data_IF_274619595526
#
_entry.id   IF_274619595526
#
_cell.length_a   1.000
_cell.length_b   1.000
_cell.length_c   1.000
_cell.angle_alpha   90.00
_cell.angle_beta   90.00
_cell.angle_gamma   90.00
#
_symmetry.space_group_name_H-M   'P 1'
#
loop_
_entity.id
_entity.type
_entity.pdbx_description
1 polymer ?
#
# COMPACT_ATOMS: atom_id res chain seq x y z
N UNK A 1 25.71 -38.60 6.16
CA UNK A 1 25.52 -37.42 7.28
C UNK A 1 25.01 -36.65 6.25
N UNK A 2 23.68 -35.87 6.03
CA UNK A 2 23.35 -34.66 5.54
C UNK A 2 23.43 -33.64 6.34
N UNK A 3 24.36 -32.80 6.37
CA UNK A 3 24.09 -31.26 7.51
C UNK A 3 23.24 -30.34 6.91
N UNK A 4 21.87 -30.72 7.20
CA UNK A 4 20.92 -29.15 7.17
C UNK A 4 21.20 -28.03 7.55
N UNK A 5 22.06 -27.18 6.68
CA UNK A 5 21.83 -25.75 7.16
C UNK A 5 20.76 -25.46 7.13
N UNK A 6 20.64 -24.79 8.37
CA UNK A 6 19.72 -24.22 8.69
C UNK A 6 20.24 -22.60 8.00
N UNK A 7 19.18 -21.94 7.02
CA UNK A 7 19.26 -20.84 6.61
C UNK A 7 19.27 -19.64 7.92
N UNK A 8 19.93 -18.90 7.43
CA UNK A 8 19.91 -17.91 8.85
C UNK A 8 18.66 -17.57 9.06
N UNK A 9 18.26 -17.84 10.42
CA UNK A 9 17.36 -16.95 10.81
C UNK A 9 16.95 -15.82 10.66
N UNK A 10 15.66 -15.25 10.45
CA UNK A 10 15.63 -13.61 9.84
C UNK A 10 15.53 -12.83 10.95
N UNK A 11 16.67 -12.63 11.21
CA UNK A 11 16.41 -11.34 12.61
C UNK A 11 15.30 -10.83 12.41
N UNK A 12 14.83 -10.42 13.69
CA UNK A 12 13.18 -9.93 13.86
C UNK A 12 14.48 -8.23 13.68
N UNK A 13 13.01 -7.80 12.97
CA UNK A 13 13.02 -6.52 12.87
C UNK A 13 13.14 -5.19 13.68
N UNK A 14 14.47 -4.39 13.78
CA UNK A 14 14.24 -3.56 14.24
C UNK A 14 13.52 -2.08 14.85
N UNK A 15 12.96 -1.94 15.88
CA UNK A 15 12.11 -1.14 16.37
C UNK A 15 12.40 0.17 15.20
N UNK A 16 13.32 1.01 14.77
CA UNK A 16 13.51 2.22 13.89
C UNK A 16 13.03 1.71 12.30
N UNK A 17 13.69 0.57 11.76
CA UNK A 17 13.19 0.17 10.87
C UNK A 17 11.78 -0.24 10.76
N UNK A 18 11.30 -0.80 11.56
CA UNK A 18 10.00 -1.29 11.88
C UNK A 18 8.99 0.28 11.65
N UNK A 19 8.90 1.19 12.55
CA UNK A 19 8.73 2.34 11.95
C UNK A 19 9.31 2.74 10.68
N UNK A 20 10.27 2.76 9.88
CA UNK A 20 10.53 3.05 8.90
C UNK A 20 9.71 2.74 7.75
N UNK A 21 9.34 1.24 8.07
CA UNK A 21 8.66 0.55 6.94
C UNK A 21 7.01 0.95 6.98
N UNK A 22 6.62 1.22 8.61
CA UNK A 22 5.37 2.12 8.96
C UNK A 22 4.44 2.99 8.35
N UNK A 23 5.80 3.93 8.16
CA UNK A 23 5.78 5.28 7.53
C UNK A 23 5.84 5.15 6.19
N UNK A 24 6.75 4.50 5.44
CA UNK A 24 5.99 4.19 3.55
C UNK A 24 4.87 4.01 3.63
N UNK A 25 4.70 2.41 4.24
CA UNK A 25 3.01 2.39 3.95
C UNK A 25 2.55 3.28 3.86
N UNK A 26 2.25 4.05 4.93
CA UNK A 26 1.04 5.41 5.24
C UNK A 26 0.59 6.19 4.20
N UNK A 27 2.17 6.92 4.24
CA UNK A 27 2.58 8.58 3.48
C UNK A 27 2.86 8.16 1.63
N UNK A 28 3.65 7.17 2.05
CA UNK A 28 4.63 6.91 0.59
C UNK A 28 3.50 5.59 -0.23
N UNK A 29 3.49 4.75 -0.23
CA UNK A 29 3.12 4.06 -1.10
C UNK A 29 2.44 2.87 -0.32
N UNK A 30 0.96 2.16 -0.48
CA UNK A 30 0.66 1.18 0.62
C UNK A 30 1.03 0.20 0.07
N UNK A 31 1.74 -1.19 0.76
CA UNK A 31 1.84 -2.10 0.07
C UNK A 31 4.10 -1.98 0.01
N UNK A 32 4.35 -0.74 0.03
CA UNK A 32 5.50 -0.56 -0.39
C UNK A 32 6.44 -0.89 0.99
N UNK A 33 6.07 -0.70 2.33
CA UNK A 33 6.89 -0.49 3.69
C UNK A 33 6.59 -2.01 4.20
N UNK A 34 5.37 -2.59 3.58
CA UNK A 34 5.22 -4.11 3.98
C UNK A 34 6.19 -5.21 2.81
N UNK A 35 6.75 -4.62 1.46
CA UNK A 35 8.00 -5.11 0.74
C UNK A 35 8.97 -4.94 1.55
N UNK A 36 9.24 -3.84 1.75
CA UNK A 36 10.31 -3.49 2.98
C UNK A 36 10.88 -4.37 3.54
N UNK A 37 9.26 -4.39 4.47
CA UNK A 37 9.65 -6.14 5.68
C UNK A 37 9.84 -7.07 4.94
N UNK A 38 9.92 -7.79 3.87
CA UNK A 38 10.27 -8.68 3.24
C UNK A 38 8.93 -9.57 3.31
N UNK A 39 7.73 -8.84 3.26
CA UNK A 39 6.41 -9.45 2.97
C UNK A 39 5.95 -9.59 1.72
N UNK A 40 5.35 -10.63 1.07
CA UNK A 40 4.95 -10.91 -0.19
C UNK A 40 3.52 -10.40 -0.38
N UNK A 41 2.86 -10.20 0.28
CA UNK A 41 1.76 -9.84 0.12
C UNK A 41 1.79 -7.98 0.34
N UNK A 42 3.04 -7.52 0.71
CA UNK A 42 3.20 -5.92 0.27
C UNK A 42 2.91 -6.00 -1.25
N UNK A 43 3.56 -7.13 -2.02
CA UNK A 43 3.32 -6.87 -3.82
C UNK A 43 2.22 -6.56 -3.84
N UNK A 44 1.42 -7.19 -3.58
CA UNK A 44 -0.14 -7.46 -3.94
C UNK A 44 -1.13 -5.54 -3.67
N UNK A 45 -0.39 -5.48 -2.38
CA UNK A 45 -0.96 -4.10 -1.86
C UNK A 45 -0.54 -3.37 -2.77
N UNK A 46 0.57 -3.09 -3.13
CA UNK A 46 1.28 -2.06 -4.25
C UNK A 46 0.45 -2.50 -5.85
N UNK A 47 0.37 -3.52 -6.23
CA UNK A 47 -0.22 -3.94 -7.96
C UNK A 47 -2.20 -3.30 -7.79
N UNK A 48 -2.56 -3.96 -6.35
CA UNK A 48 -4.06 -3.14 -6.23
C UNK A 48 -4.08 -1.68 -6.16
N UNK A 49 -3.48 -0.99 -5.07
CA UNK A 49 -3.61 0.39 -5.11
C UNK A 49 -2.83 1.27 -6.36
N UNK A 50 -2.20 0.65 -7.04
CA UNK A 50 -1.78 1.07 -8.43
C UNK A 50 -3.01 0.92 -9.85
N UNK A 51 -3.60 -0.43 -8.94
CA UNK A 51 -4.92 -0.66 -9.84
C UNK A 51 -6.04 0.63 -9.84
N UNK A 52 -6.32 1.03 -8.32
CA UNK A 52 -7.20 1.87 -7.90
C UNK A 52 -6.77 3.45 -8.54
N UNK A 53 -5.59 3.88 -8.45
CA UNK A 53 -4.97 5.20 -9.00
C UNK A 53 -5.37 4.90 -10.65
N UNK A 54 -4.79 3.97 -10.94
CA UNK A 54 -5.06 3.97 -12.81
C UNK A 54 -6.97 4.05 -12.88
N UNK A 55 -7.50 4.13 -12.36
CA UNK A 55 -8.85 3.76 -12.15
C UNK A 55 -9.52 5.05 -12.15
N UNK A 56 -8.92 5.41 -10.91
CA UNK A 56 -9.17 6.97 -10.36
C UNK A 56 -8.48 7.91 -11.92
N UNK A 57 -7.10 7.92 -12.58
CA UNK A 57 -6.75 8.46 -13.59
C UNK A 57 -7.84 8.36 -14.92
N UNK A 58 -8.10 7.11 -15.46
CA UNK A 58 -8.62 6.92 -16.41
C UNK A 58 -10.15 7.44 -16.05
N UNK A 59 -10.96 7.69 -14.96
CA UNK A 59 -12.29 8.38 -14.82
C UNK A 59 -12.27 9.84 -14.76
N UNK A 60 -11.12 10.13 -13.73
CA UNK A 60 -10.97 11.29 -14.75
C UNK A 60 -10.64 12.09 -15.80
N UNK A 61 -9.60 11.24 -16.21
CA UNK A 61 -9.52 11.58 -18.07
C UNK A 61 -10.48 11.90 -18.82
N UNK A 62 -11.42 10.65 -18.21
CA UNK A 62 -12.78 10.60 -19.22
C UNK A 62 -13.51 11.43 -18.94
N UNK A 63 -13.65 11.52 -17.44
CA UNK A 63 -14.96 12.74 -17.21
C UNK A 63 -14.08 14.19 -17.33
N UNK A 64 -13.48 14.72 -18.08
CA UNK A 64 -12.69 15.74 -18.17
C UNK A 64 -13.35 16.09 -19.69
N UNK A 65 -12.73 14.89 -20.27
CA UNK A 65 -12.96 14.97 -21.94
C UNK A 65 -14.01 14.85 -22.06
N UNK A 66 -15.66 14.04 -21.57
CA UNK A 66 -16.52 14.28 -21.78
C UNK A 66 -17.01 15.73 -21.29
N UNK A 67 -16.52 16.08 -20.41
CA UNK A 67 -17.31 17.77 -20.10
C UNK A 67 -16.54 18.49 -21.17
N UNK A 68 -15.55 18.45 -21.74
CA UNK A 68 -15.32 19.48 -22.65
C UNK A 68 -15.32 19.08 -24.06
N UNK A 69 -16.07 18.16 -24.51
CA UNK A 69 -16.57 17.99 -25.42
C UNK A 69 -18.46 18.23 -25.49
N UNK A 70 -19.23 18.26 -24.49
CA UNK A 70 -20.40 18.55 -24.69
C UNK A 70 -20.47 19.90 -23.75
N UNK A 71 -19.71 20.58 -22.77
CA UNK A 71 -20.01 21.36 -22.36
C UNK A 71 -20.89 21.38 -20.86
N UNK A 72 -21.52 20.21 -20.77
CA UNK A 72 -22.50 19.77 -19.63
C UNK A 72 -21.51 18.96 -18.44
N UNK A 73 -22.01 19.63 -17.54
CA UNK A 73 -21.33 18.53 -16.56
C UNK A 73 -21.46 17.05 -16.34
N UNK A 74 -20.96 15.98 -16.44
CA UNK A 74 -21.51 14.70 -15.90
C UNK A 74 -21.63 14.41 -14.90
N UNK A 75 -22.79 13.78 -14.52
CA UNK A 75 -23.79 13.66 -13.52
C UNK A 75 -23.07 11.92 -12.64
N UNK A 76 -23.49 12.61 -11.60
CA UNK A 76 -23.07 11.12 -10.73
C UNK A 76 -23.22 9.75 -11.09
N UNK A 77 -24.22 9.88 -12.22
CA UNK A 77 -24.67 8.41 -12.60
C UNK A 77 -23.26 7.82 -14.29
N UNK A 78 -22.59 9.33 -14.40
CA UNK A 78 -21.69 8.85 -15.70
C UNK A 78 -20.80 8.09 -15.29
N UNK A 79 -20.31 7.00 -16.40
CA UNK A 79 -19.56 5.92 -15.99
C UNK A 79 -18.22 6.28 -15.89
N UNK A 80 -17.34 7.15 -16.25
CA UNK A 80 -16.34 7.86 -15.74
C UNK A 80 -16.44 8.10 -14.36
N UNK A 81 -17.19 9.34 -14.01
CA UNK A 81 -17.53 9.23 -12.52
C UNK A 81 -17.32 7.99 -11.45
N UNK A 82 -18.32 7.02 -12.11
CA UNK A 82 -18.12 5.67 -11.39
C UNK A 82 -17.05 4.86 -11.12
N UNK A 83 -16.46 5.00 -12.65
CA UNK A 83 -14.86 4.43 -12.45
C UNK A 83 -14.03 5.20 -11.64
N UNK A 84 -14.07 6.18 -11.55
CA UNK A 84 -13.37 7.26 -10.42
C UNK A 84 -13.16 6.78 -9.20
N UNK A 85 -14.51 6.83 -9.09
CA UNK A 85 -15.31 6.60 -7.06
C UNK A 85 -14.53 5.34 -7.25
N UNK A 86 -14.74 4.08 -8.04
CA UNK A 86 -14.69 2.62 -7.38
C UNK A 86 -12.71 2.51 -7.38
N UNK A 87 -12.02 3.35 -8.19
CA UNK A 87 -10.90 3.40 -8.12
C UNK A 87 -10.74 3.67 -6.78
N UNK A 88 -10.71 5.23 -6.13
CA UNK A 88 -10.74 5.73 -5.14
C UNK A 88 -11.07 4.80 -4.33
N UNK A 89 -12.36 4.04 -4.39
CA UNK A 89 -12.72 2.73 -2.95
C UNK A 89 -11.30 1.61 -3.11
N UNK A 90 -11.31 1.38 -4.40
CA UNK A 90 -10.12 0.15 -4.13
C UNK A 90 -8.83 0.62 -3.61
N UNK A 91 -8.57 1.84 -3.90
CA UNK A 91 -7.26 2.73 -2.97
C UNK A 91 -7.43 2.79 -1.92
N UNK A 92 -8.64 2.99 -1.05
CA UNK A 92 -9.00 3.66 0.47
C UNK A 92 -8.58 1.76 1.02
N UNK A 93 -9.35 1.36 0.34
CA UNK A 93 -8.87 -0.31 0.65
C UNK A 93 -7.76 -1.15 1.09
N UNK A 94 -7.24 -1.09 0.23
CA UNK A 94 -5.73 -1.24 0.26
C UNK A 94 -4.87 -0.14 1.36
N UNK A 95 -5.72 0.93 1.45
CA UNK A 95 -4.51 1.70 2.42
C UNK A 95 -5.05 1.57 3.97
N UNK A 96 -6.35 0.93 4.14
CA UNK A 96 -6.52 0.13 5.58
C UNK A 96 -5.90 -0.71 5.41
N UNK A 97 -5.56 -1.54 4.18
CA UNK A 97 -4.94 -3.06 4.63
C UNK A 97 -3.63 -2.62 5.07
N UNK A 98 -3.27 -1.75 4.27
CA UNK A 98 -1.51 -1.13 4.41
C UNK A 98 -1.03 -0.54 6.04
N UNK A 99 -2.70 0.00 6.67
CA UNK A 99 -2.65 -0.02 7.92
C UNK A 99 -2.71 -1.12 9.03
N UNK A 100 -3.42 -1.89 8.43
CA UNK A 100 -3.39 -2.85 9.36
C UNK A 100 -2.34 -3.25 8.79
N UNK A 101 -1.21 -3.88 8.13
CA UNK A 101 -0.07 -4.36 7.93
C UNK A 101 1.04 -3.83 8.89
N UNK A 102 1.12 -2.26 8.54
CA UNK A 102 2.31 -1.87 9.79
C UNK A 102 1.94 -1.82 11.01
N UNK A 103 0.47 -2.41 11.57
CA UNK A 103 0.42 -2.51 13.21
C UNK A 103 1.11 -3.50 13.20
N UNK A 104 0.99 -4.81 12.39
CA UNK A 104 1.60 -5.80 12.60
C UNK A 104 3.14 -5.82 12.22
N UNK A 105 3.70 -5.17 11.14
CA UNK A 105 5.11 -4.67 11.01
C UNK A 105 5.77 -4.55 12.54
N UNK A 106 4.94 -3.33 13.58
CA UNK A 106 5.73 -3.08 14.28
C UNK A 106 5.51 -3.67 15.48
N UNK A 107 4.36 -4.67 16.00
CA UNK A 107 4.24 -5.66 16.84
C UNK A 107 5.00 -6.17 16.55
N UNK A 108 5.67 -7.03 15.47
CA UNK A 108 6.31 -8.05 15.13
C UNK A 108 8.30 -7.28 15.14
N UNK A 109 8.35 -5.83 16.33
CA UNK A 109 9.52 -5.47 16.56
C UNK A 109 10.61 -5.75 17.60
N UNK A 110 11.81 -6.15 17.42
CA UNK A 110 12.43 -6.34 18.49
C UNK A 110 12.61 -4.83 19.22
N UNK A 111 12.47 -4.82 20.72
CA UNK A 111 12.93 -3.61 21.56
C UNK A 111 14.72 -3.89 21.17
N UNK A 112 15.73 -2.93 20.82
CA UNK A 112 16.73 -3.20 21.27
C UNK A 112 17.31 -2.89 22.57
N UNK A 113 18.11 -3.92 22.80
CA UNK A 113 18.90 -4.28 24.10
C UNK A 113 19.37 -2.89 24.55
N UNK A 114 19.52 -2.81 26.02
CA UNK A 114 20.06 -1.64 26.66
C UNK A 114 21.05 -1.24 26.39
N UNK A 115 21.76 -0.31 25.46
CA UNK A 115 23.09 0.08 25.79
C UNK A 115 23.76 0.28 27.57
N UNK A 116 24.66 -0.65 27.33
CA UNK A 116 25.59 -0.74 28.84
C UNK A 116 26.57 0.21 28.92
N UNK A 117 26.23 1.45 29.04
CA UNK A 117 26.92 2.56 29.09
C UNK A 117 28.41 2.46 30.09
#
# INVERSE_FOLDING_TARGET
MKTSSTGPAKLPLSRSKAWACAGTNLLLWPGLGTTMARRWHGLVQMGVSAAGVVMVLIGFAGYFARYYDTLERPGWGDAYANVAVGGAALFALTWFWALISSLFILRSAVRPPPRLA
#
